data_IF_167340582576
#
_entry.id   IF_167340582576
#
_cell.length_a   1.000
_cell.length_b   1.000
_cell.length_c   1.000
_cell.angle_alpha   90.00
_cell.angle_beta   90.00
_cell.angle_gamma   90.00
#
_symmetry.space_group_name_H-M   'P 1'
#
loop_
_entity.id
_entity.type
_entity.pdbx_description
1 polymer ?
#
# COMPACT_ATOMS: atom_id res chain seq x y z
N UNK A 1 15.00 -14.95 -7.67
CA UNK A 1 14.71 -15.41 -6.68
C UNK A 1 16.34 -14.54 -5.72
N UNK A 2 17.40 -14.78 -5.83
CA UNK A 2 18.90 -14.14 -5.08
C UNK A 2 18.38 -12.32 -4.96
N UNK A 3 18.15 -11.51 -5.97
CA UNK A 3 18.11 -10.62 -5.71
C UNK A 3 16.72 -9.87 -5.34
N UNK A 4 15.56 -10.82 -5.78
CA UNK A 4 14.37 -10.10 -4.78
C UNK A 4 14.34 -10.21 -4.00
N UNK A 5 14.89 -11.32 -2.97
CA UNK A 5 14.86 -11.24 -1.62
C UNK A 5 16.09 -10.03 -0.76
N UNK A 6 16.88 -10.98 -2.10
CA UNK A 6 18.12 -9.23 -1.39
C UNK A 6 17.47 -7.86 -1.29
N UNK A 7 16.84 -7.10 -2.09
CA UNK A 7 16.36 -6.33 -2.07
C UNK A 7 14.84 -6.00 -1.20
N UNK A 8 14.37 -6.80 -0.79
CA UNK A 8 13.42 -7.17 0.54
C UNK A 8 14.11 -7.28 1.51
N UNK A 9 15.04 -7.79 1.73
CA UNK A 9 16.04 -7.76 2.88
C UNK A 9 16.78 -6.32 3.31
N UNK A 10 17.27 -5.62 2.30
CA UNK A 10 17.88 -4.49 2.53
C UNK A 10 16.62 -3.31 2.96
N UNK A 11 15.30 -3.79 2.14
CA UNK A 11 14.35 -2.63 2.48
C UNK A 11 14.18 -2.87 3.92
N UNK A 12 13.41 -4.14 4.52
CA UNK A 12 13.59 -4.23 5.99
C UNK A 12 15.04 -3.48 6.88
N UNK A 13 16.09 -4.03 6.53
CA UNK A 13 17.31 -3.78 7.15
C UNK A 13 17.50 -1.74 7.32
N UNK A 14 16.85 -0.82 6.12
CA UNK A 14 16.96 0.27 5.78
C UNK A 14 15.27 0.63 7.30
N UNK A 15 14.32 0.27 7.00
CA UNK A 15 13.41 0.76 7.78
C UNK A 15 13.72 0.21 9.60
N UNK A 16 14.04 -0.89 9.74
CA UNK A 16 14.77 -0.83 10.99
C UNK A 16 16.46 -0.48 11.63
N UNK A 17 16.83 0.00 10.50
CA UNK A 17 18.58 0.62 11.02
C UNK A 17 18.33 2.06 10.96
N UNK A 18 17.54 2.42 10.02
CA UNK A 18 17.77 4.03 9.62
C UNK A 18 16.60 4.69 10.20
N UNK A 19 15.28 3.98 10.71
CA UNK A 19 13.84 4.18 11.23
C UNK A 19 14.40 5.04 12.85
N UNK A 20 15.43 3.39 13.38
CA UNK A 20 16.13 3.22 14.81
C UNK A 20 17.34 4.75 14.90
N UNK A 21 17.43 5.37 13.96
CA UNK A 21 18.83 6.49 13.68
C UNK A 21 17.93 7.59 13.72
N UNK A 22 16.52 7.88 12.94
CA UNK A 22 16.06 8.96 12.63
C UNK A 22 15.19 8.90 13.90
N UNK A 23 14.81 8.46 14.79
CA UNK A 23 14.42 8.92 15.76
C UNK A 23 14.80 8.75 16.97
N UNK A 24 16.55 8.52 17.29
CA UNK A 24 17.22 8.66 18.12
C UNK A 24 17.66 10.36 17.61
N UNK A 25 18.21 11.12 16.68
CA UNK A 25 18.05 12.34 16.01
C UNK A 25 17.05 13.01 16.34
N UNK A 26 15.48 12.65 16.20
CA UNK A 26 14.04 13.19 16.59
C UNK A 26 14.40 13.70 18.07
N UNK A 27 14.96 12.59 18.93
CA UNK A 27 14.54 13.42 20.49
C UNK A 27 16.08 13.84 21.14
N UNK A 28 17.49 13.76 20.02
CA UNK A 28 18.33 14.84 20.39
C UNK A 28 17.87 16.21 19.83
N UNK A 29 16.89 16.11 19.21
CA UNK A 29 17.33 17.48 18.61
C UNK A 29 15.54 17.95 19.38
N UNK A 30 14.67 17.42 19.83
CA UNK A 30 13.12 17.79 20.19
C UNK A 30 13.50 17.73 21.58
N UNK A 31 14.16 16.99 22.59
CA UNK A 31 14.48 16.72 23.62
C UNK A 31 13.30 15.79 23.81
N UNK A 32 13.08 15.32 22.88
CA UNK A 32 11.30 14.38 23.60
C UNK A 32 11.53 13.07 22.90
N UNK A 33 10.99 12.43 23.97
CA UNK A 33 11.04 10.41 23.49
C UNK A 33 9.98 10.37 22.49
N UNK A 34 10.67 9.36 21.65
CA UNK A 34 9.82 9.23 20.47
C UNK A 34 8.86 8.18 21.25
N UNK A 35 7.27 8.82 20.14
CA UNK A 35 5.93 8.72 20.81
C UNK A 35 5.00 8.37 19.77
N UNK A 36 4.05 7.28 19.79
CA UNK A 36 3.21 7.25 18.75
C UNK A 36 1.95 8.42 18.60
N UNK A 37 1.95 9.29 20.03
CA UNK A 37 0.87 10.43 20.15
C UNK A 37 1.82 11.95 19.51
N UNK A 38 3.26 11.58 19.51
CA UNK A 38 4.09 12.84 18.68
C UNK A 38 4.21 12.70 16.95
N UNK A 39 4.64 13.47 16.44
CA UNK A 39 4.82 13.56 15.15
C UNK A 39 6.31 12.88 15.05
N UNK A 40 6.83 12.14 15.71
CA UNK A 40 7.86 11.32 15.58
C UNK A 40 7.94 10.08 14.33
N UNK A 41 6.71 9.66 14.48
CA UNK A 41 6.60 8.45 13.72
C UNK A 41 6.07 9.05 12.12
N UNK A 42 5.71 9.87 12.19
CA UNK A 42 5.42 10.43 10.66
C UNK A 42 6.85 10.99 9.74
N UNK A 43 7.83 11.96 11.31
CA UNK A 43 9.08 11.87 10.56
C UNK A 43 10.08 10.80 9.63
N UNK A 44 9.45 9.33 10.97
CA UNK A 44 10.71 8.47 10.77
C UNK A 44 10.27 8.08 9.47
N UNK A 45 8.49 7.76 9.12
CA UNK A 45 8.39 6.76 8.09
C UNK A 45 8.38 8.19 6.91
N UNK A 46 8.26 9.16 6.89
CA UNK A 46 8.76 9.99 5.83
C UNK A 46 10.19 10.08 5.52
N UNK A 47 11.02 10.34 6.07
CA UNK A 47 12.37 10.39 6.17
C UNK A 47 13.12 8.93 5.32
N UNK A 48 12.75 7.88 6.12
CA UNK A 48 12.91 6.59 5.99
C UNK A 48 12.50 5.94 4.52
N UNK A 49 11.05 6.44 3.85
CA UNK A 49 10.28 5.67 2.95
C UNK A 49 10.98 6.60 1.19
N UNK A 50 11.97 8.18 2.06
CA UNK A 50 12.45 9.15 0.93
C UNK A 50 13.65 8.73 0.97
N UNK A 51 14.89 8.26 1.88
CA UNK A 51 15.90 7.50 1.67
C UNK A 51 15.66 6.34 1.06
N UNK A 52 14.51 5.28 1.07
CA UNK A 52 14.56 3.89 0.63
C UNK A 52 14.42 4.43 -1.06
N UNK A 53 13.86 5.32 -1.58
CA UNK A 53 13.22 6.06 -2.88
C UNK A 53 14.30 6.10 -3.23
N UNK A 54 15.27 6.93 -2.87
CA UNK A 54 16.77 7.94 -3.30
C UNK A 54 17.59 6.44 -3.50
N UNK A 55 17.98 5.78 -2.73
CA UNK A 55 19.15 4.54 -2.63
C UNK A 55 18.45 3.56 -3.90
N UNK A 56 17.22 3.50 -3.90
CA UNK A 56 16.79 2.24 -4.99
C UNK A 56 16.75 3.02 -6.40
N UNK A 57 16.77 4.33 -6.36
CA UNK A 57 16.95 4.83 -7.87
C UNK A 57 18.47 5.19 -8.17
N UNK A 58 19.11 5.29 -6.87
CA UNK A 58 20.79 6.19 -7.22
C UNK A 58 21.35 5.02 -7.52
N UNK A 59 21.06 3.66 -7.32
CA UNK A 59 21.80 2.34 -7.38
C UNK A 59 21.31 1.49 -8.29
N UNK A 60 19.82 1.93 -9.40
CA UNK A 60 19.46 1.71 -10.52
C UNK A 60 18.84 0.32 -10.24
N UNK A 61 18.74 0.14 -8.64
CA UNK A 61 17.80 -1.14 -8.75
C UNK A 61 16.56 -1.49 -8.97
N UNK A 62 15.84 -0.04 -8.77
CA UNK A 62 14.07 -0.13 -9.66
C UNK A 62 14.15 1.02 -10.73
N UNK A 63 13.47 0.86 -11.62
CA UNK A 63 12.42 0.77 -12.37
C UNK A 63 11.63 1.88 -12.69
N UNK A 64 11.21 2.99 -12.66
CA UNK A 64 9.71 3.57 -12.69
C UNK A 64 9.16 3.72 -14.12
N UNK A 65 9.76 3.23 -15.51
CA UNK A 65 9.38 3.57 -17.16
C UNK A 65 8.46 4.43 -17.39
N UNK A 66 9.09 5.82 -16.92
CA UNK A 66 8.46 6.68 -17.64
C UNK A 66 8.03 6.80 -18.93
N UNK A 67 8.24 5.98 -19.97
CA UNK A 67 7.71 6.15 -20.76
C UNK A 67 6.36 5.66 -20.86
N UNK A 68 5.67 4.99 -20.48
CA UNK A 68 4.83 4.40 -20.41
C UNK A 68 3.43 5.46 -20.37
N UNK A 69 3.84 6.97 -19.35
CA UNK A 69 2.96 8.40 -19.32
C UNK A 69 2.90 8.84 -20.80
N UNK A 70 3.86 8.74 -21.43
CA UNK A 70 4.07 9.06 -22.91
C UNK A 70 2.98 8.67 -24.02
N UNK A 71 2.07 7.66 -23.87
CA UNK A 71 1.33 7.12 -24.33
C UNK A 71 -0.26 7.78 -24.13
N UNK A 72 -0.08 8.59 -23.24
CA UNK A 72 -1.53 9.46 -22.43
C UNK A 72 -2.01 8.35 -22.12
N UNK A 73 -1.79 7.53 -20.93
CA UNK A 73 -2.89 6.78 -20.43
C UNK A 73 -3.83 7.09 -19.59
N UNK A 74 -4.40 8.15 -19.43
CA UNK A 74 -5.35 9.23 -18.71
C UNK A 74 -6.90 7.95 -18.41
N UNK A 75 -7.10 7.25 -19.46
CA UNK A 75 -8.40 6.60 -19.31
C UNK A 75 -7.98 5.29 -18.11
N UNK A 76 -6.77 4.57 -18.39
CA UNK A 76 -6.21 3.62 -17.83
C UNK A 76 -6.17 4.18 -16.42
N UNK A 77 -5.66 5.30 -16.43
CA UNK A 77 -5.25 5.79 -14.65
C UNK A 77 -6.89 6.36 -14.04
N UNK A 78 -7.70 6.49 -14.87
CA UNK A 78 -9.49 6.89 -14.33
C UNK A 78 -9.82 5.31 -14.18
N UNK A 79 -9.16 4.32 -14.71
CA UNK A 79 -10.01 2.80 -14.29
C UNK A 79 -9.07 2.38 -12.99
N UNK A 80 -7.80 2.76 -13.07
CA UNK A 80 -6.78 2.75 -11.19
C UNK A 80 -7.81 3.35 -10.56
N UNK A 81 -8.01 4.28 -10.70
CA UNK A 81 -8.87 5.09 -9.46
C UNK A 81 -10.35 4.47 -8.95
N UNK A 82 -11.25 4.03 -9.83
CA UNK A 82 -12.51 3.50 -10.41
C UNK A 82 -12.29 2.39 -9.41
N UNK A 83 -11.37 1.70 -10.17
CA UNK A 83 -10.84 -0.06 -9.60
C UNK A 83 -10.95 -0.34 -7.59
N UNK A 84 -9.77 1.34 -7.28
CA UNK A 84 -9.24 1.41 -5.96
C UNK A 84 -10.81 1.26 -4.99
N UNK A 85 -11.49 2.29 -5.60
CA UNK A 85 -12.49 2.97 -5.06
C UNK A 85 -13.77 1.62 -5.04
N UNK A 86 -13.81 1.18 -5.97
CA UNK A 86 -14.42 -0.13 -5.96
C UNK A 86 -14.43 -1.54 -5.42
N UNK A 87 -12.88 -1.88 -4.67
CA UNK A 87 -12.27 -2.51 -3.86
C UNK A 87 -12.52 -2.55 -2.63
N UNK A 88 -12.49 -1.08 -1.67
CA UNK A 88 -12.32 -0.80 -0.85
C UNK A 88 -13.57 -1.69 0.27
N UNK A 89 -14.93 -1.79 -0.30
CA UNK A 89 -15.50 -2.11 0.64
C UNK A 89 -15.74 -3.89 0.38
N UNK A 90 -15.68 -4.22 -0.54
CA UNK A 90 -14.89 -5.85 -0.71
C UNK A 90 -14.06 -6.61 0.27
N UNK A 91 -13.03 -5.68 0.02
CA UNK A 91 -11.57 -5.83 0.34
C UNK A 91 -11.80 -6.27 2.29
N UNK A 92 -12.59 -4.81 3.00
CA UNK A 92 -12.58 -4.85 4.06
C UNK A 92 -13.79 -5.90 4.68
N UNK A 93 -14.75 -5.81 4.09
CA UNK A 93 -15.97 -6.84 4.27
C UNK A 93 -15.26 -8.26 4.43
N UNK A 94 -14.46 -9.01 3.27
CA UNK A 94 -13.73 -10.24 3.31
C UNK A 94 -12.63 -9.91 4.35
N UNK A 95 -12.39 -9.24 4.90
CA UNK A 95 -11.60 -8.90 6.32
C UNK A 95 -12.34 -9.42 7.31
N UNK A 96 -13.31 -8.78 7.44
CA UNK A 96 -14.55 -9.03 8.56
C UNK A 96 -14.66 -10.55 9.17
N UNK A 97 -15.27 -11.25 7.65
CA UNK A 97 -14.68 -12.68 7.42
C UNK A 97 -13.86 -13.44 7.92
N UNK A 98 -12.87 -13.47 8.25
CA UNK A 98 -11.39 -13.71 8.39
C UNK A 98 -11.29 -13.88 10.16
N UNK A 99 -10.96 -15.06 10.43
CA UNK A 99 -10.70 -14.70 11.87
C UNK A 99 -9.55 -13.28 12.49
N UNK A 100 -10.23 -13.46 13.69
CA UNK A 100 -8.82 -12.16 14.51
C UNK A 100 -7.79 -12.45 13.91
N UNK A 101 -7.12 -11.22 13.06
CA UNK A 101 -5.37 -11.48 13.57
C UNK A 101 -5.02 -10.29 14.38
N UNK A 102 -4.16 -10.43 14.88
CA UNK A 102 -3.15 -9.26 15.80
C UNK A 102 -3.35 -8.10 14.65
N UNK A 103 -3.27 -6.81 15.32
CA UNK A 103 -3.60 -5.68 14.90
C UNK A 103 -2.09 -5.38 15.91
N UNK A 104 -0.52 -5.37 15.50
CA UNK A 104 0.79 -5.34 16.09
C UNK A 104 1.21 -3.97 16.10
N UNK A 105 0.38 -3.03 15.02
CA UNK A 105 1.08 -1.72 14.31
C UNK A 105 -0.47 -1.18 14.81
N UNK A 106 -1.09 -1.32 15.47
CA UNK A 106 -2.75 -0.81 15.86
C UNK A 106 -2.30 1.00 16.45
N UNK A 107 -1.24 1.17 17.53
CA UNK A 107 -1.25 2.16 18.28
C UNK A 107 -0.27 3.17 17.11
N UNK A 108 0.54 2.97 16.58
CA UNK A 108 1.57 3.52 15.60
C UNK A 108 0.25 3.84 14.26
N UNK A 109 -0.09 3.20 14.24
CA UNK A 109 -1.42 3.41 12.81
C UNK A 109 -2.00 4.59 13.72
N UNK A 110 -3.00 4.29 14.49
CA UNK A 110 -3.55 5.47 14.98
C UNK A 110 -2.88 6.38 15.20
N UNK A 111 -1.41 6.91 15.72
CA UNK A 111 -1.01 8.07 15.79
C UNK A 111 -0.73 8.48 14.56
N UNK A 112 -0.32 8.11 13.64
CA UNK A 112 -0.33 8.55 12.22
C UNK A 112 -1.66 9.19 11.82
N UNK A 113 -2.42 8.42 11.91
CA UNK A 113 -3.68 8.67 11.37
C UNK A 113 -4.74 9.69 12.11
N UNK A 114 -4.25 10.19 12.95
CA UNK A 114 -4.87 11.21 14.03
C UNK A 114 -4.48 12.37 13.59
N UNK A 115 -3.03 12.34 12.88
CA UNK A 115 -2.77 13.72 12.55
C UNK A 115 -2.92 14.15 10.93
N UNK A 116 -3.04 15.48 10.59
CA UNK A 116 -3.37 15.56 9.15
C UNK A 116 -2.13 15.31 8.27
N UNK A 117 -1.03 15.71 8.81
CA UNK A 117 0.16 15.50 8.48
C UNK A 117 0.99 13.81 8.44
N UNK A 118 -0.08 12.81 8.93
CA UNK A 118 0.04 11.45 8.76
C UNK A 118 -0.03 11.32 7.50
N UNK A 119 -0.82 11.86 6.08
CA UNK A 119 -1.92 11.71 5.14
C UNK A 119 0.08 11.87 4.37
N UNK A 120 1.22 12.76 4.55
CA UNK A 120 2.30 12.70 3.90
C UNK A 120 2.86 11.24 3.63
N UNK A 121 3.45 10.85 5.34
CA UNK A 121 3.41 9.18 5.11
C UNK A 121 3.37 8.11 4.78
N UNK A 122 1.30 8.16 4.88
CA UNK A 122 0.75 6.92 4.77
C UNK A 122 -0.05 7.07 3.08
N UNK A 123 -0.34 8.28 2.60
CA UNK A 123 -0.86 8.47 1.62
C UNK A 123 -0.07 8.35 0.28
N UNK A 124 0.77 9.01 0.49
CA UNK A 124 2.03 9.59 -0.47
C UNK A 124 3.30 8.58 -0.64
N UNK A 125 3.87 8.95 0.64
CA UNK A 125 5.29 8.58 0.61
C UNK A 125 5.46 6.68 0.29
N UNK A 126 4.73 5.95 1.68
CA UNK A 126 4.57 4.76 1.57
C UNK A 126 4.43 4.05 -0.19
N UNK A 127 2.97 4.58 -0.32
CA UNK A 127 2.29 4.06 -1.50
C UNK A 127 3.66 4.30 -3.20
N UNK A 128 4.43 5.03 -2.87
CA UNK A 128 5.92 5.79 -3.76
C UNK A 128 6.74 4.81 -3.51
N UNK A 129 6.96 4.58 -2.25
CA UNK A 129 8.34 3.52 -2.30
C UNK A 129 7.94 2.27 -1.93
N UNK A 130 6.46 1.83 -1.73
CA UNK A 130 6.62 0.29 -2.13
C UNK A 130 6.57 -0.02 -3.39
N UNK A 131 5.49 0.73 -3.81
CA UNK A 131 5.57 0.73 -5.80
C UNK A 131 6.55 0.53 -6.43
N UNK A 132 7.94 1.19 -5.58
CA UNK A 132 8.98 1.38 -6.28
C UNK A 132 9.84 0.48 -5.93
N UNK A 133 9.46 0.05 -4.83
CA UNK A 133 10.66 -1.40 -4.55
C UNK A 133 10.24 -2.51 -4.91
N UNK A 134 8.55 -2.84 -4.43
CA UNK A 134 7.77 -4.40 -4.86
C UNK A 134 7.74 -4.63 -6.22
N UNK A 135 7.46 -3.27 -6.99
CA UNK A 135 7.11 -3.38 -8.52
C UNK A 135 8.42 -3.53 -9.37
N UNK A 136 9.07 -2.07 -9.35
CA UNK A 136 10.12 -1.83 -9.67
C UNK A 136 11.72 -2.36 -9.46
N UNK A 137 11.57 -2.93 -8.47
CA UNK A 137 12.92 -4.01 -8.36
C UNK A 137 12.16 -4.99 -8.02
N UNK A 138 11.47 -6.06 -6.78
CA UNK A 138 11.07 -6.98 -6.48
C UNK A 138 10.96 -7.84 -7.79
N UNK A 139 9.52 -7.62 -7.67
CA UNK A 139 8.69 -8.33 -8.98
C UNK A 139 9.81 -8.04 -10.33
N UNK A 140 10.43 -6.95 -10.73
CA UNK A 140 11.42 -7.10 -12.31
C UNK A 140 12.18 -8.18 -11.69
N UNK A 141 13.20 -8.13 -10.72
CA UNK A 141 13.36 -9.41 -10.60
C UNK A 141 13.30 -10.89 -10.82
N UNK A 142 12.11 -10.80 -10.25
CA UNK A 142 11.43 -12.33 -10.25
C UNK A 142 10.52 -12.32 -11.53
N UNK A 143 10.38 -11.69 -12.10
CA UNK A 143 9.83 -12.26 -13.90
C UNK A 143 11.11 -12.46 -14.73
N UNK A 144 12.37 -11.24 -13.97
CA UNK A 144 13.56 -11.96 -14.75
C UNK A 144 13.72 -13.29 -14.65
N UNK A 145 13.83 -13.54 -13.43
CA UNK A 145 14.44 -15.05 -12.76
C UNK A 145 13.02 -16.24 -13.45
N UNK A 146 11.99 -15.97 -13.57
CA UNK A 146 10.85 -17.09 -14.36
C UNK A 146 10.34 -16.28 -14.99
N UNK A 147 10.59 -16.13 -16.44
CA UNK A 147 10.02 -15.22 -17.68
C UNK A 147 8.39 -16.14 -17.82
N UNK A 148 8.85 -17.72 -18.09
CA UNK A 148 7.79 -18.70 -18.51
C UNK A 148 6.35 -18.71 -17.65
N UNK A 149 6.78 -17.99 -16.41
CA UNK A 149 5.31 -18.20 -15.10
C UNK A 149 5.32 -17.06 -14.65
N UNK A 150 4.46 -15.97 -14.96
CA UNK A 150 4.72 -14.62 -15.08
C UNK A 150 3.58 -14.60 -13.28
N UNK A 151 2.62 -15.61 -13.21
CA UNK A 151 1.90 -15.52 -11.65
C UNK A 151 2.84 -15.97 -10.92
N UNK A 152 3.64 -16.82 -10.54
CA UNK A 152 4.32 -17.14 -9.73
C UNK A 152 5.07 -15.89 -9.60
N UNK A 153 5.93 -14.74 -10.47
CA UNK A 153 6.33 -14.03 -10.05
C UNK A 153 5.70 -13.33 -9.29
N UNK A 154 4.64 -13.05 -9.62
CA UNK A 154 3.20 -11.61 -8.95
C UNK A 154 3.26 -12.73 -7.57
N UNK A 155 2.95 -13.07 -7.42
CA UNK A 155 2.31 -13.92 -6.16
C UNK A 155 3.56 -14.11 -5.18
N UNK A 156 5.16 -14.64 -5.17
CA UNK A 156 5.94 -14.18 -4.57
C UNK A 156 5.94 -13.01 -4.52
N UNK A 157 6.10 -11.68 -5.31
CA UNK A 157 6.38 -10.14 -4.67
C UNK A 157 5.02 -10.18 -4.13
N UNK A 158 3.80 -10.50 -4.22
CA UNK A 158 2.82 -9.77 -3.13
C UNK A 158 2.95 -10.96 -2.03
N UNK A 159 3.50 -12.02 -1.67
CA UNK A 159 3.55 -12.53 -0.99
C UNK A 159 5.13 -11.89 0.24
N UNK A 160 5.76 -11.38 -0.27
CA UNK A 160 6.90 -10.73 -0.12
C UNK A 160 6.18 -8.72 0.91
N UNK A 161 5.40 -8.82 -0.16
CA UNK A 161 4.94 -7.50 0.53
C UNK A 161 3.80 -7.23 1.43
N UNK A 162 3.04 -8.80 1.53
CA UNK A 162 2.66 -8.87 2.19
C UNK A 162 3.57 -9.02 3.80
N UNK A 163 4.15 -9.73 4.08
CA UNK A 163 5.06 -9.81 4.87
C UNK A 163 5.68 -8.57 5.70
N UNK A 164 6.39 -7.85 4.57
CA UNK A 164 7.01 -6.77 4.94
C UNK A 164 6.52 -5.82 6.08
N UNK A 165 5.09 -6.42 5.48
CA UNK A 165 4.12 -5.08 6.99
C UNK A 165 4.29 -5.05 8.19
N UNK A 166 5.03 -6.77 8.56
CA UNK A 166 4.87 -7.46 10.09
C UNK A 166 3.67 -7.11 10.72
N UNK A 167 2.51 -6.85 10.18
CA UNK A 167 0.89 -6.84 11.31
C UNK A 167 0.19 -7.66 10.17
N UNK A 168 -0.02 -9.13 11.35
CA UNK A 168 -1.32 -10.38 10.76
C UNK A 168 -2.45 -9.39 10.28
N UNK A 169 -2.85 -8.68 11.25
CA UNK A 169 -4.03 -7.73 10.42
C UNK A 169 -4.09 -7.15 8.85
N UNK A 170 -2.99 -6.47 8.29
CA UNK A 170 -2.77 -5.47 7.62
C UNK A 170 -2.18 -6.79 6.32
N UNK A 171 -1.93 -7.91 6.28
CA UNK A 171 -1.38 -9.12 5.10
C UNK A 171 -2.11 -9.72 4.47
N UNK A 172 -3.45 -9.68 4.62
CA UNK A 172 -4.54 -10.50 4.07
C UNK A 172 -4.63 -9.67 2.78
N UNK A 173 -4.87 -8.23 3.25
CA UNK A 173 -5.04 -7.27 2.12
C UNK A 173 -4.20 -6.76 1.47
N UNK A 174 -2.97 -6.83 2.13
CA UNK A 174 -2.04 -6.35 1.32
C UNK A 174 -1.24 -7.39 0.53
N UNK A 175 -1.85 -8.76 0.79
CA UNK A 175 -1.46 -9.85 -0.44
C UNK A 175 -2.09 -9.62 -1.33
N UNK A 176 -3.60 -9.33 -1.06
CA UNK A 176 -4.75 -9.32 -2.19
C UNK A 176 -4.27 -8.15 -3.50
N UNK A 177 -4.24 -6.91 -2.54
CA UNK A 177 -3.69 -6.02 -3.49
C UNK A 177 -2.52 -5.83 -3.76
N UNK A 178 -1.68 -6.44 -3.41
CA UNK A 178 -0.08 -7.24 -3.71
C UNK A 178 -0.38 -7.87 -5.28
N UNK A 179 -1.03 -9.00 -5.29
CA UNK A 179 -1.78 -9.70 -6.70
C UNK A 179 -1.97 -8.52 -7.97
N UNK A 180 -2.70 -7.76 -8.03
CA UNK A 180 -3.37 -6.73 -8.10
C UNK A 180 -2.14 -5.74 -8.96
N UNK A 181 -1.73 -5.39 -7.99
CA UNK A 181 -0.40 -4.30 -8.43
C UNK A 181 0.25 -4.71 -9.33
N UNK A 182 0.67 -5.77 -9.13
CA UNK A 182 2.11 -6.90 -9.61
C UNK A 182 1.10 -7.60 -11.07
N UNK A 183 -0.46 -7.51 -11.23
CA UNK A 183 -0.42 -7.81 -12.55
C UNK A 183 -0.36 -6.57 -13.48
N UNK A 184 -1.15 -5.57 -12.82
CA UNK A 184 -0.94 -4.07 -13.44
C UNK A 184 0.51 -4.12 -14.23
N UNK A 185 1.88 -4.38 -13.19
CA UNK A 185 3.19 -4.11 -13.52
C UNK A 185 3.69 -4.86 -14.69
N UNK A 186 2.77 -6.32 -14.86
CA UNK A 186 3.40 -7.26 -15.69
C UNK A 186 2.64 -6.86 -17.27
N UNK A 187 1.75 -6.11 -16.95
CA UNK A 187 0.78 -6.04 -18.46
C UNK A 187 1.53 -4.40 -18.69
N UNK A 188 2.12 -3.35 -18.19
CA UNK A 188 2.76 -2.33 -18.66
C UNK A 188 4.17 -2.20 -18.43
N UNK A 189 4.92 -3.08 -17.71
CA UNK A 189 6.04 -2.87 -17.55
C UNK A 189 6.15 -1.22 -16.51
N UNK A 190 5.23 -0.83 -15.87
CA UNK A 190 5.71 0.45 -15.61
C UNK A 190 5.06 0.52 -13.73
N UNK A 191 5.82 1.05 -12.68
CA UNK A 191 5.02 1.48 -11.72
C UNK A 191 3.88 2.30 -11.40
N UNK A 192 3.55 3.37 -12.43
CA UNK A 192 2.74 4.11 -12.53
C UNK A 192 1.46 3.53 -11.87
N UNK A 193 0.33 2.81 -13.06
CA UNK A 193 -0.62 2.39 -12.45
C UNK A 193 -1.23 1.75 -11.39
N UNK A 194 -0.38 1.53 -10.60
CA UNK A 194 -0.02 0.25 -9.36
C UNK A 194 0.39 2.15 -8.60
N UNK A 195 0.98 2.89 -8.42
CA UNK A 195 1.12 4.25 -7.91
C UNK A 195 -0.34 4.56 -7.57
N UNK A 196 -1.06 4.42 -8.42
CA UNK A 196 -2.12 5.59 -8.48
C UNK A 196 -2.98 4.74 -7.89
N UNK A 197 -3.60 3.64 -8.08
CA UNK A 197 -4.37 2.80 -7.13
C UNK A 197 -4.17 2.58 -5.71
N UNK A 198 -2.65 2.77 -5.60
CA UNK A 198 -2.18 2.58 -4.20
C UNK A 198 -2.50 3.60 -3.84
N UNK A 199 -2.10 4.72 -3.84
CA UNK A 199 -2.21 6.31 -3.49
C UNK A 199 -3.85 6.63 -3.31
N UNK A 200 -4.70 6.12 -4.20
CA UNK A 200 -6.17 6.43 -3.94
C UNK A 200 -6.67 5.13 -2.54
N UNK A 201 -6.34 4.11 -2.47
CA UNK A 201 -6.63 3.36 -1.80
C UNK A 201 -6.31 3.40 -0.15
N UNK A 202 -5.05 3.96 -0.45
CA UNK A 202 -4.28 4.57 1.12
C UNK A 202 -4.86 6.06 1.32
N UNK A 203 -4.93 6.94 0.45
CA UNK A 203 -5.52 8.23 0.47
C UNK A 203 -7.39 7.96 1.34
N UNK A 204 -7.99 7.21 0.58
CA UNK A 204 -9.48 6.91 1.28
C UNK A 204 -9.83 6.28 2.84
N UNK A 205 -8.58 5.30 2.82
CA UNK A 205 -8.44 4.64 4.21
C UNK A 205 -8.04 5.17 5.21
N UNK A 206 -7.07 6.93 4.56
CA UNK A 206 -6.47 7.52 5.57
C UNK A 206 -7.94 8.88 6.32
N UNK A 207 -8.24 8.98 5.19
CA UNK A 207 -8.95 10.14 5.55
C UNK A 207 -10.63 9.51 6.11
N UNK A 208 -10.69 8.76 5.44
CA UNK A 208 -11.62 7.69 6.84
C UNK A 208 -11.25 7.51 8.08
N UNK A 209 -10.32 6.95 8.69
CA UNK A 209 -9.77 6.74 9.50
C UNK A 209 -10.06 8.39 10.28
N UNK A 210 -9.13 9.05 9.58
CA UNK A 210 -8.90 10.51 10.55
C UNK A 210 -10.32 11.18 10.49
N UNK A 211 -11.15 10.99 9.85
CA UNK A 211 -12.32 11.61 10.30
C UNK A 211 -13.38 10.92 11.30
N UNK A 212 -12.94 9.51 11.58
CA UNK A 212 -13.93 8.55 12.53
C UNK A 212 -13.22 8.76 13.90
N UNK A 213 -11.75 9.21 13.42
CA UNK A 213 -11.09 9.06 15.09
C UNK A 213 -11.51 11.05 15.53
N UNK A 214 -11.89 11.78 14.37
CA UNK A 214 -11.82 13.38 14.64
C UNK A 214 -13.42 13.40 15.38
N UNK A 215 -13.95 12.28 15.25
CA UNK A 215 -15.40 12.58 15.98
C UNK A 215 -15.81 11.43 17.13
N UNK A 216 -14.43 10.89 17.51
CA UNK A 216 -14.47 10.18 18.59
C UNK A 216 -14.79 8.44 18.77
N UNK A 217 -14.95 8.17 17.23
CA UNK A 217 -15.25 6.91 16.96
C UNK A 217 -14.09 6.04 17.42
N UNK A 218 -14.58 4.62 18.21
CA UNK A 218 -13.26 3.64 17.98
C UNK A 218 -13.16 2.80 16.40
N UNK A 219 -12.22 2.92 15.92
CA UNK A 219 -11.62 2.45 14.33
C UNK A 219 -11.82 1.32 14.79
N UNK A 220 -10.72 0.49 15.76
CA UNK A 220 -10.22 -1.05 15.53
C UNK A 220 -11.61 -1.69 15.91
N UNK A 221 -12.89 -1.38 16.85
CA UNK A 221 -13.52 -2.08 17.27
C UNK A 221 -14.58 -2.22 16.28
N UNK A 222 -14.83 -1.13 15.06
CA UNK A 222 -15.97 -1.00 14.45
C UNK A 222 -15.77 -2.30 13.07
N UNK A 223 -17.31 -2.48 13.08
CA UNK A 223 -17.98 -3.21 11.61
C UNK A 223 -18.68 -2.59 10.50
N UNK A 224 -18.37 -2.64 9.48
CA UNK A 224 -19.14 -2.29 8.67
C UNK A 224 -20.61 -2.34 8.72
N UNK A 225 -21.04 -3.16 9.64
CA UNK A 225 -22.73 -3.05 10.15
C UNK A 225 -22.90 -2.03 11.03
N UNK A 226 -22.04 -1.84 11.66
CA UNK A 226 -22.16 -0.50 13.17
C UNK A 226 -22.02 0.95 11.65
N UNK A 227 -21.43 0.96 10.41
CA UNK A 227 -21.23 1.89 9.76
C UNK A 227 -22.44 2.01 8.86
N UNK A 228 -23.12 0.64 8.30
CA UNK A 228 -24.09 1.08 7.46
C UNK A 228 -25.29 0.85 8.12
N UNK A 229 -25.55 0.20 9.35
CA UNK A 229 -26.78 -0.22 9.75
C UNK A 229 -27.44 -1.38 10.32
N UNK A 230 -27.20 -2.05 9.45
CA UNK A 230 -27.47 -3.76 9.32
C UNK A 230 -26.25 -4.56 8.30
N UNK A 231 -26.50 -6.03 8.10
CA UNK A 231 -25.51 -6.68 7.46
C UNK A 231 -26.26 -6.48 6.09
N UNK A 232 -27.50 -6.66 5.76
CA UNK A 232 -28.35 -6.53 4.49
C UNK A 232 -27.59 -5.24 3.64
N UNK A 233 -27.55 -3.93 4.08
CA UNK A 233 -26.93 -3.01 3.91
C UNK A 233 -25.68 -2.56 3.46
N UNK A 234 -24.94 -3.60 4.33
CA UNK A 234 -23.16 -3.86 4.08
C UNK A 234 -23.45 -4.97 2.72
N UNK A 235 -23.94 -5.59 2.60
CA UNK A 235 -24.14 -6.70 1.62
C UNK A 235 -25.06 -5.63 -0.01
N UNK A 236 -25.60 -5.18 0.21
CA UNK A 236 -25.79 -4.08 -0.69
C UNK A 236 -24.80 -3.16 -0.82
N UNK A 237 -24.20 -2.39 -0.48
CA UNK A 237 -22.78 -1.39 -0.44
C UNK A 237 -22.30 -2.76 -1.11
N UNK A 238 -21.80 -3.57 -0.43
CA UNK A 238 -20.60 -4.52 -0.86
C UNK A 238 -20.89 -4.59 -2.62
N UNK A 239 -22.20 -4.76 -3.01
CA UNK A 239 -22.70 -5.09 -4.43
C UNK A 239 -22.59 -3.83 -5.43
N UNK A 240 -22.90 -2.81 -4.96
CA UNK A 240 -22.42 -1.61 -5.35
C UNK A 240 -21.30 -1.64 -5.64
N UNK A 241 -20.16 -1.86 -4.69
CA UNK A 241 -19.33 -1.31 -4.72
C UNK A 241 -18.68 -2.58 -5.93
N UNK A 242 -18.81 -3.90 -6.09
CA UNK A 242 -18.62 -4.53 -6.89
C UNK A 242 -18.94 -4.55 -8.46
N UNK A 243 -20.23 -3.61 -8.69
CA UNK A 243 -20.50 -3.13 -9.71
C UNK A 243 -19.48 -2.08 -10.20
N UNK A 244 -18.55 -1.56 -9.87
CA UNK A 244 -18.16 -0.36 -9.63
C UNK A 244 -16.42 -1.54 -10.53
N UNK A 245 -16.03 -1.65 -9.56
CA UNK A 245 -15.07 -2.76 -9.49
C UNK A 245 -14.44 -3.71 -10.53
N UNK A 246 -15.72 -4.59 -10.83
CA UNK A 246 -15.70 -5.87 -11.78
C UNK A 246 -15.24 -4.80 -13.35
N UNK A 247 -16.05 -4.06 -13.60
CA UNK A 247 -16.02 -3.04 -14.99
C UNK A 247 -14.51 -2.78 -14.98
N UNK A 248 -14.18 -1.57 -13.70
CA UNK A 248 -12.81 -0.98 -14.23
C UNK A 248 -12.01 -2.05 -14.36
N UNK A 249 -12.26 -3.44 -13.38
CA UNK A 249 -10.98 -4.36 -13.82
C UNK A 249 -10.51 -4.64 -15.01
N UNK A 250 -11.98 -4.64 -15.58
CA UNK A 250 -12.52 -5.56 -16.92
C UNK A 250 -11.64 -4.64 -17.81
N UNK A 251 -12.07 -3.39 -17.78
CA UNK A 251 -11.57 -2.24 -18.92
C UNK A 251 -9.70 -1.83 -18.55
N UNK A 252 -9.33 -2.56 -17.44
CA UNK A 252 -7.78 -2.44 -17.02
C UNK A 252 -7.17 -3.27 -18.19
N UNK A 253 -8.11 -4.82 -18.03
CA UNK A 253 -7.66 -6.01 -18.81
C UNK A 253 -7.56 -5.70 -20.19
N UNK A 254 -8.46 -5.12 -21.05
CA UNK A 254 -8.37 -4.62 -22.20
C UNK A 254 -7.14 -3.32 -22.71
N UNK A 255 -6.95 -2.12 -21.78
CA UNK A 255 -6.23 -1.29 -21.83
C UNK A 255 -4.68 -1.39 -21.12
N UNK A 256 -4.46 -2.29 -20.25
CA UNK A 256 -3.16 -2.08 -20.06
C UNK A 256 -2.41 -3.24 -20.83
N UNK A 257 -1.63 -2.45 -21.88
CA UNK A 257 -0.57 -3.09 -22.70
C UNK A 257 1.00 -2.66 -22.25
N UNK A 258 1.75 -3.29 -23.17
CA UNK A 258 3.15 -2.99 -22.48
C UNK A 258 3.69 -1.96 -24.00
#
# INVERSE_FOLDING_TARGET
MKKALFYTVIMLAIQCGLGSAVLLIWALVTGQKPDVTNNSMIVVTTVVDLLIMVLFLALKWAEVSPRWIRTRPWAVLCWCVLASLGLLLPSIWLQELMPELPNVAEEALVGLVSSPWGYVAIGIMAPLAEELVFRGAVLRALLQWRPDNHWLGIAVSAALFALVHMNPAQMPHAFLIGLLLGWMYYRTGSIIPGVVYHWVNNSVVFAAGHIMLSVGWDVDNMKLADLFGSQTTVLMAVGCSLLIFLPSLFQLHLRLKK
#
